data_IF_607252721931
#
_entry.id   IF_607252721931
#
_cell.length_a   1.000
_cell.length_b   1.000
_cell.length_c   1.000
_cell.angle_alpha   90.00
_cell.angle_beta   90.00
_cell.angle_gamma   90.00
#
_symmetry.space_group_name_H-M   'P 1'
#
loop_
_entity.id
_entity.type
_entity.pdbx_description
1 polymer ?
#
# COMPACT_ATOMS: atom_id res chain seq x y z
N UNK A 1 -37.65 27.37 -70.74
CA UNK A 1 -36.63 27.10 -70.87
C UNK A 1 -36.41 26.69 -68.86
N UNK A 2 -36.47 25.61 -68.17
CA UNK A 2 -36.71 26.03 -67.16
C UNK A 2 -35.42 25.65 -66.36
N UNK A 3 -35.54 26.63 -65.11
CA UNK A 3 -34.11 26.74 -64.16
C UNK A 3 -34.76 25.97 -62.70
N UNK A 4 -34.09 24.60 -62.31
CA UNK A 4 -34.77 24.46 -60.89
C UNK A 4 -33.69 24.93 -60.11
N UNK A 5 -34.16 25.21 -59.14
CA UNK A 5 -33.23 25.79 -58.15
C UNK A 5 -33.27 24.78 -57.05
N UNK A 6 -32.29 24.00 -56.68
CA UNK A 6 -31.77 23.21 -55.76
C UNK A 6 -31.92 23.62 -54.19
N UNK A 7 -32.11 23.01 -53.24
CA UNK A 7 -32.16 23.05 -52.10
C UNK A 7 -31.20 22.98 -51.32
N UNK A 8 -30.53 24.41 -50.71
CA UNK A 8 -29.20 23.58 -50.11
C UNK A 8 -29.30 22.73 -48.84
N UNK A 9 -28.65 21.57 -49.04
CA UNK A 9 -28.40 20.35 -48.02
C UNK A 9 -28.33 21.18 -46.70
N UNK A 10 -28.80 21.27 -45.59
CA UNK A 10 -28.70 21.56 -44.19
C UNK A 10 -28.17 20.56 -43.70
N UNK A 11 -26.58 20.22 -43.30
CA UNK A 11 -26.16 19.10 -42.42
C UNK A 11 -26.84 19.02 -41.60
N UNK A 12 -27.71 17.76 -41.36
CA UNK A 12 -27.96 17.39 -39.57
C UNK A 12 -27.07 17.10 -39.65
N UNK A 13 -26.60 18.20 -38.31
CA UNK A 13 -25.41 17.58 -36.91
C UNK A 13 -26.19 16.15 -36.11
N UNK A 14 -25.89 14.87 -36.95
CA UNK A 14 -26.08 13.74 -36.70
C UNK A 14 -25.61 13.84 -35.22
N UNK A 15 -26.73 14.09 -34.38
CA UNK A 15 -27.04 13.68 -32.64
C UNK A 15 -26.70 12.61 -32.60
N UNK A 16 -25.37 12.10 -31.71
CA UNK A 16 -24.85 11.23 -31.17
C UNK A 16 -26.13 10.07 -30.92
N UNK A 17 -26.62 8.95 -30.45
CA UNK A 17 -27.24 7.92 -30.11
C UNK A 17 -26.96 7.91 -28.72
N UNK A 18 -25.52 8.12 -28.29
CA UNK A 18 -25.29 8.21 -27.08
C UNK A 18 -25.77 9.34 -26.29
N UNK A 19 -25.97 10.04 -26.57
CA UNK A 19 -26.85 11.31 -25.99
C UNK A 19 -27.94 11.27 -25.50
N UNK A 20 -28.68 10.52 -26.41
CA UNK A 20 -30.27 9.99 -25.73
C UNK A 20 -30.47 9.04 -24.77
N UNK A 21 -29.20 8.24 -24.18
CA UNK A 21 -29.22 7.50 -22.43
C UNK A 21 -29.51 8.10 -21.44
N UNK A 22 -30.18 7.68 -20.76
CA UNK A 22 -30.51 8.17 -19.45
C UNK A 22 -28.73 8.27 -18.21
N UNK A 23 -28.72 9.16 -17.76
CA UNK A 23 -27.18 9.07 -16.81
C UNK A 23 -27.08 7.75 -16.01
N UNK A 24 -28.11 7.60 -15.32
CA UNK A 24 -28.05 6.21 -14.87
C UNK A 24 -27.76 4.62 -15.31
N UNK A 25 -28.11 4.82 -17.15
CA UNK A 25 -27.35 3.66 -17.52
C UNK A 25 -25.94 4.36 -18.01
N UNK A 26 -25.42 5.23 -18.29
CA UNK A 26 -24.28 5.23 -18.40
C UNK A 26 -23.09 4.80 -17.26
N UNK A 27 -23.82 5.13 -16.23
CA UNK A 27 -22.98 5.28 -14.91
C UNK A 27 -22.71 3.67 -14.88
N UNK A 28 -23.77 2.67 -15.23
CA UNK A 28 -23.96 1.07 -14.78
C UNK A 28 -23.01 0.76 -16.34
N UNK A 29 -22.72 1.44 -17.42
CA UNK A 29 -22.15 1.01 -18.71
C UNK A 29 -20.61 0.98 -17.92
N UNK A 30 -20.08 2.62 -17.54
CA UNK A 30 -18.91 2.93 -17.07
C UNK A 30 -18.57 1.93 -16.25
N UNK A 31 -19.30 1.69 -15.22
CA UNK A 31 -18.91 0.63 -14.01
C UNK A 31 -18.23 -0.35 -14.66
N UNK A 32 -18.98 -1.11 -16.04
CA UNK A 32 -18.08 -1.87 -16.13
C UNK A 32 -17.21 -1.82 -16.94
N UNK A 33 -16.55 -1.29 -17.29
CA UNK A 33 -14.87 -0.92 -17.60
C UNK A 33 -14.24 -1.42 -17.17
N UNK A 34 -13.53 -2.41 -17.66
CA UNK A 34 -12.51 -2.73 -17.25
C UNK A 34 -11.21 -2.09 -16.53
N UNK A 35 -10.78 -1.11 -17.23
CA UNK A 35 -9.26 -0.37 -16.74
C UNK A 35 -9.53 1.11 -16.17
N UNK A 36 -9.27 1.91 -15.34
CA UNK A 36 -9.73 2.73 -15.54
C UNK A 36 -8.81 4.19 -16.48
N UNK A 37 -7.98 3.64 -17.40
CA UNK A 37 -7.71 3.71 -18.87
C UNK A 37 -8.93 4.18 -19.67
N UNK A 38 -9.80 2.73 -19.46
CA UNK A 38 -11.36 2.96 -20.56
C UNK A 38 -11.58 3.85 -19.97
N UNK A 39 -11.95 4.12 -18.86
CA UNK A 39 -12.64 5.08 -17.98
C UNK A 39 -12.51 6.50 -18.44
N UNK A 40 -10.85 6.81 -18.74
CA UNK A 40 -10.44 8.35 -18.99
C UNK A 40 -10.78 8.31 -20.80
N UNK A 41 -10.45 7.28 -21.60
CA UNK A 41 -10.58 7.73 -23.05
C UNK A 41 -12.07 7.94 -22.88
N UNK A 42 -13.59 7.22 -21.94
CA UNK A 42 -14.71 7.35 -21.91
C UNK A 42 -15.06 9.13 -22.06
N UNK A 43 -14.30 9.21 -21.07
CA UNK A 43 -14.65 11.22 -19.92
C UNK A 43 -14.19 11.95 -21.15
N UNK A 44 -13.10 11.47 -22.13
CA UNK A 44 -12.65 12.49 -23.16
C UNK A 44 -13.68 12.47 -23.92
N UNK A 45 -14.65 11.71 -24.55
CA UNK A 45 -15.07 11.82 -25.63
C UNK A 45 -16.19 12.90 -25.51
N UNK A 46 -16.98 13.37 -24.50
CA UNK A 46 -17.85 13.97 -24.16
C UNK A 46 -18.37 14.43 -23.12
N UNK A 47 -18.97 15.90 -22.86
CA UNK A 47 -18.64 17.24 -21.62
C UNK A 47 -19.81 15.91 -20.57
N UNK A 48 -20.75 15.42 -20.83
CA UNK A 48 -21.85 14.50 -20.01
C UNK A 48 -20.86 13.16 -19.81
N UNK A 49 -20.34 12.32 -20.38
CA UNK A 49 -19.52 11.40 -20.14
C UNK A 49 -18.11 12.21 -18.77
N UNK A 50 -17.98 13.05 -19.13
CA UNK A 50 -16.42 13.44 -18.21
C UNK A 50 -17.69 13.49 -16.60
N UNK A 51 -18.53 14.32 -16.79
CA UNK A 51 -19.45 14.97 -15.88
C UNK A 51 -19.87 13.41 -14.34
N UNK A 52 -19.92 12.58 -15.68
CA UNK A 52 -20.64 11.50 -15.06
C UNK A 52 -19.36 10.57 -14.87
N UNK A 53 -18.04 10.23 -15.17
CA UNK A 53 -16.77 9.95 -14.96
C UNK A 53 -16.46 10.67 -13.57
N UNK A 54 -16.64 11.55 -13.62
CA UNK A 54 -15.81 12.69 -12.56
C UNK A 54 -16.44 12.59 -11.26
N UNK A 55 -17.93 12.30 -11.24
CA UNK A 55 -19.13 12.42 -10.04
C UNK A 55 -18.58 11.39 -9.26
N UNK A 56 -18.40 11.90 -7.82
CA UNK A 56 -17.98 11.53 -6.18
C UNK A 56 -18.33 10.01 -6.13
N UNK A 57 -20.09 10.24 -6.63
CA UNK A 57 -20.31 9.07 -5.98
C UNK A 57 -20.33 7.56 -6.86
N UNK A 58 -20.10 7.87 -8.31
CA UNK A 58 -19.16 7.05 -9.32
C UNK A 58 -17.89 6.43 -9.00
N UNK A 59 -17.05 7.68 -8.68
CA UNK A 59 -15.73 7.18 -8.47
C UNK A 59 -15.93 6.15 -7.94
N UNK A 60 -16.55 6.52 -6.52
CA UNK A 60 -16.70 5.39 -5.06
C UNK A 60 -16.84 4.25 -5.60
N UNK A 61 -18.03 3.92 -6.66
CA UNK A 61 -18.41 2.64 -6.61
C UNK A 61 -17.63 1.80 -7.86
N UNK A 62 -16.56 2.59 -9.05
CA UNK A 62 -15.89 2.07 -9.33
C UNK A 62 -14.45 1.94 -8.46
N UNK A 63 -13.66 2.45 -7.45
CA UNK A 63 -12.34 2.38 -6.69
C UNK A 63 -12.74 0.83 -5.93
N UNK A 64 -14.17 0.58 -5.59
CA UNK A 64 -14.76 -0.59 -4.94
C UNK A 64 -15.33 -1.44 -5.47
N UNK A 65 -15.32 -0.91 -6.72
CA UNK A 65 -15.42 -2.42 -7.90
C UNK A 65 -13.92 -2.87 -8.21
N UNK A 66 -13.12 -2.30 -9.01
CA UNK A 66 -11.85 -1.89 -9.42
C UNK A 66 -10.67 -1.96 -8.24
N UNK A 67 -9.87 -3.03 -8.95
CA UNK A 67 -9.08 -3.27 -7.53
C UNK A 67 -7.75 -1.80 -8.71
N UNK A 68 -7.44 -0.91 -7.87
CA UNK A 68 -6.17 0.42 -7.98
C UNK A 68 -5.14 -0.31 -8.87
N UNK A 69 -4.41 0.44 -10.12
CA UNK A 69 -3.58 0.01 -10.83
C UNK A 69 -2.42 0.28 -10.52
N UNK A 70 -0.95 -0.70 -10.01
CA UNK A 70 -0.18 -0.06 -9.50
C UNK A 70 0.51 0.87 -10.69
N UNK A 71 0.85 1.94 -10.24
CA UNK A 71 1.37 2.99 -10.35
C UNK A 71 2.81 2.87 -10.38
N UNK A 72 3.61 2.57 -9.40
CA UNK A 72 5.20 2.97 -8.46
C UNK A 72 5.28 2.51 -7.29
N UNK A 73 6.31 2.57 -6.79
CA UNK A 73 7.10 2.90 -5.59
C UNK A 73 7.73 3.60 -5.29
N UNK A 74 8.43 3.77 -3.54
CA UNK A 74 9.18 4.48 -3.10
C UNK A 74 10.26 3.90 -2.90
N UNK A 75 11.77 4.26 -2.70
CA UNK A 75 12.27 3.81 -2.60
C UNK A 75 13.38 4.93 -2.20
N UNK A 76 15.15 4.96 -1.53
CA UNK A 76 15.96 5.74 -1.31
C UNK A 76 16.29 6.59 -2.29
N UNK A 77 15.91 6.09 -3.78
CA UNK A 77 16.48 7.24 -4.34
C UNK A 77 14.79 8.20 -5.43
N UNK A 78 13.64 7.63 -4.88
CA UNK A 78 12.45 8.33 -5.06
C UNK A 78 11.64 7.31 -5.89
N UNK A 79 10.54 8.17 -6.08
CA UNK A 79 9.28 7.14 -6.97
C UNK A 79 10.07 6.35 -8.19
N UNK A 80 9.85 5.40 -8.04
CA UNK A 80 10.53 4.45 -9.03
C UNK A 80 8.62 3.96 -9.83
N UNK A 81 8.66 4.35 -11.09
CA UNK A 81 7.47 3.90 -11.82
C UNK A 81 7.53 2.68 -12.46
N UNK A 82 5.92 1.99 -12.63
CA UNK A 82 6.30 0.90 -13.16
C UNK A 82 6.84 0.86 -14.88
N UNK A 83 7.39 -0.15 -15.03
CA UNK A 83 8.26 -0.20 -16.12
C UNK A 83 7.71 -1.33 -17.31
N UNK A 84 7.54 -0.94 -18.79
CA UNK A 84 7.36 -2.12 -19.41
C UNK A 84 8.14 -3.20 -18.88
N UNK A 85 7.24 -4.51 -19.43
CA UNK A 85 6.03 -4.53 -19.59
C UNK A 85 4.80 -4.51 -19.22
N UNK A 86 5.25 -3.92 -18.00
CA UNK A 86 3.75 -4.10 -17.19
C UNK A 86 2.59 -3.17 -17.87
N UNK A 87 1.58 -3.67 -17.73
CA UNK A 87 0.42 -3.06 -18.26
C UNK A 87 0.36 -1.15 -17.94
N UNK A 88 0.13 -0.86 -16.60
CA UNK A 88 0.64 0.24 -15.97
C UNK A 88 1.42 1.14 -16.47
N UNK A 89 2.66 0.80 -17.12
CA UNK A 89 3.50 1.47 -17.38
C UNK A 89 3.52 2.31 -18.07
N UNK A 90 1.97 3.31 -19.02
CA UNK A 90 2.35 4.09 -19.54
C UNK A 90 1.95 5.07 -18.68
N UNK A 91 0.88 4.73 -17.94
CA UNK A 91 0.35 5.45 -16.60
C UNK A 91 0.93 5.72 -15.81
N UNK A 92 1.86 5.08 -15.34
CA UNK A 92 3.17 4.83 -14.06
C UNK A 92 4.21 6.65 -14.67
N UNK A 93 4.78 5.96 -16.11
CA UNK A 93 5.19 7.42 -16.56
C UNK A 93 4.90 8.53 -16.98
N UNK A 94 3.27 8.63 -16.96
CA UNK A 94 2.69 10.03 -17.46
C UNK A 94 2.22 10.66 -15.91
N UNK A 95 2.12 9.66 -14.82
CA UNK A 95 1.97 10.34 -13.56
C UNK A 95 3.17 11.10 -13.18
N UNK A 96 5.06 10.02 -13.07
CA UNK A 96 5.87 10.44 -12.67
C UNK A 96 6.52 12.01 -13.63
N UNK A 97 6.20 11.89 -14.62
CA UNK A 97 6.15 13.45 -15.54
C UNK A 97 4.82 14.22 -14.84
N UNK A 98 3.65 14.29 -14.34
CA UNK A 98 2.91 14.94 -13.87
C UNK A 98 2.89 15.95 -12.80
N UNK A 99 3.97 14.67 -11.73
CA UNK A 99 3.65 15.02 -10.52
C UNK A 99 5.38 15.41 -10.02
N UNK A 100 5.28 15.93 -8.74
CA UNK A 100 6.60 16.58 -8.63
C UNK A 100 6.77 15.26 -6.85
N UNK A 101 7.49 14.47 -7.38
CA UNK A 101 8.00 13.12 -6.57
C UNK A 101 9.08 13.68 -5.42
N UNK A 102 9.56 14.56 -5.65
CA UNK A 102 10.92 15.39 -4.26
C UNK A 102 10.09 15.82 -4.13
N UNK A 103 9.12 16.76 -3.55
CA UNK A 103 8.26 17.22 -2.72
C UNK A 103 8.75 18.78 -2.80
N UNK A 104 8.87 19.11 -3.81
CA UNK A 104 9.79 20.87 -3.22
C UNK A 104 8.78 22.02 -3.09
N UNK A 105 7.42 21.45 -2.89
CA UNK A 105 6.19 22.29 -2.81
C UNK A 105 6.34 22.21 -1.23
N UNK A 106 6.75 21.20 -0.32
CA UNK A 106 6.69 21.44 1.12
C UNK A 106 7.50 22.79 1.80
N UNK A 107 7.10 23.09 2.74
CA UNK A 107 7.73 24.25 3.48
C UNK A 107 8.99 24.66 3.73
N UNK A 108 9.47 23.48 3.92
CA UNK A 108 11.31 23.04 4.50
C UNK A 108 12.02 22.51 3.51
N UNK A 109 13.55 23.17 3.03
CA UNK A 109 14.44 22.21 2.05
C UNK A 109 15.02 20.78 3.08
N UNK A 110 14.11 20.87 4.15
CA UNK A 110 14.79 19.49 5.16
C UNK A 110 14.70 18.20 3.90
N UNK A 111 15.04 17.07 4.48
CA UNK A 111 15.16 15.74 3.07
C UNK A 111 13.69 15.18 4.02
N UNK A 112 12.94 14.47 3.35
CA UNK A 112 11.64 14.19 3.73
C UNK A 112 11.53 12.46 3.51
N UNK A 113 11.52 11.63 4.28
CA UNK A 113 11.11 10.20 4.46
C UNK A 113 10.04 10.13 4.51
N UNK A 114 9.72 8.92 3.59
CA UNK A 114 8.44 8.47 2.90
C UNK A 114 8.68 7.26 3.61
N UNK A 115 6.88 7.38 4.59
CA UNK A 115 6.47 6.72 5.97
C UNK A 115 5.57 5.53 5.25
N UNK A 116 4.51 6.40 4.65
CA UNK A 116 3.44 5.30 4.23
C UNK A 116 2.59 6.37 3.15
N UNK A 117 2.31 5.19 2.08
CA UNK A 117 1.55 5.86 1.09
C UNK A 117 0.17 5.10 0.65
N UNK A 118 -1.12 6.06 0.94
CA UNK A 118 -2.36 5.23 0.60
C UNK A 118 -3.65 6.25 0.02
N UNK A 119 -4.08 5.65 -0.86
CA UNK A 119 -5.39 6.85 -1.31
C UNK A 119 -4.71 7.63 -1.80
N UNK A 120 -3.66 7.92 -2.62
CA UNK A 120 -2.96 8.72 -3.38
C UNK A 120 -2.27 9.66 -2.35
N UNK A 121 -2.32 9.65 -1.40
CA UNK A 121 -1.17 10.38 0.04
C UNK A 121 -0.42 10.12 0.10
N UNK A 122 0.33 10.41 0.59
CA UNK A 122 2.37 10.46 1.26
C UNK A 122 2.33 11.04 2.07
N UNK A 123 2.54 10.06 3.25
CA UNK A 123 3.02 10.20 4.56
C UNK A 123 4.35 10.42 4.74
N UNK A 124 5.32 11.70 4.83
CA UNK A 124 6.27 11.96 4.88
C UNK A 124 6.60 12.32 6.41
N UNK A 125 7.99 11.84 6.90
CA UNK A 125 8.15 12.35 8.17
C UNK A 125 10.30 13.15 7.53
N UNK A 126 10.39 14.48 8.69
CA UNK A 126 11.55 15.13 9.06
C UNK A 126 12.16 14.35 8.81
N UNK A 127 13.17 14.25 8.29
CA UNK A 127 14.74 14.00 8.82
C UNK A 127 15.21 14.99 9.71
N UNK A 128 16.31 14.29 10.58
CA UNK A 128 16.87 14.80 11.74
C UNK A 128 17.82 16.48 10.95
N UNK A 129 17.89 17.78 11.53
CA UNK A 129 18.34 18.52 10.88
C UNK A 129 20.00 18.33 11.38
N UNK A 130 20.95 18.69 10.71
CA UNK A 130 22.07 18.79 11.34
C UNK A 130 22.67 19.55 12.04
N UNK A 131 23.03 19.19 13.83
CA UNK A 131 23.30 19.59 14.64
C UNK A 131 21.98 19.97 15.87
N UNK A 132 20.90 19.40 15.35
CA UNK A 132 20.12 19.75 16.15
C UNK A 132 19.71 18.34 17.15
N UNK A 133 19.31 18.74 18.07
CA UNK A 133 19.00 17.47 18.82
C UNK A 133 17.50 16.61 18.09
N UNK A 134 17.65 15.02 17.94
CA UNK A 134 16.32 15.24 17.80
C UNK A 134 15.40 15.31 18.57
N UNK A 135 13.92 15.91 18.04
CA UNK A 135 12.77 16.39 19.15
C UNK A 135 12.22 15.07 19.40
N UNK A 136 11.15 14.44 20.07
CA UNK A 136 10.79 13.81 20.76
C UNK A 136 9.63 13.69 19.86
N UNK A 137 9.10 14.25 18.94
CA UNK A 137 8.16 13.81 17.97
C UNK A 137 8.84 14.83 17.00
N UNK A 138 9.14 14.25 15.73
CA UNK A 138 9.78 14.73 14.63
C UNK A 138 8.72 15.69 13.61
N UNK A 139 8.60 16.37 12.89
CA UNK A 139 7.30 17.01 12.24
C UNK A 139 7.21 15.68 11.13
N UNK A 140 5.62 15.84 11.01
CA UNK A 140 4.86 15.12 9.95
C UNK A 140 4.43 15.76 9.00
N UNK A 141 3.80 15.49 8.07
CA UNK A 141 3.95 15.72 6.63
C UNK A 141 2.62 14.92 5.77
N UNK A 142 1.73 14.70 5.49
CA UNK A 142 0.50 14.26 4.77
C UNK A 142 0.51 15.07 3.24
N UNK A 143 0.70 14.70 2.40
CA UNK A 143 0.57 15.42 1.05
C UNK A 143 0.33 14.61 0.10
N UNK A 144 -0.39 15.66 -0.78
CA UNK A 144 -1.11 14.62 -2.33
C UNK A 144 0.06 15.38 -3.27
N UNK A 145 0.52 14.34 -3.42
CA UNK A 145 2.10 15.56 -4.30
C UNK A 145 1.42 15.52 -6.00
N UNK A 146 0.20 14.79 -6.38
CA UNK A 146 -0.59 15.08 -7.42
C UNK A 146 -1.15 16.60 -7.72
N UNK A 147 -1.60 17.00 -6.75
CA UNK A 147 -2.42 18.38 -6.56
C UNK A 147 -1.56 19.33 -6.12
N UNK A 148 -0.38 18.97 -5.23
CA UNK A 148 0.98 19.68 -4.21
C UNK A 148 -0.11 20.45 -3.46
N UNK A 149 -0.50 19.45 -2.74
CA UNK A 149 -1.59 19.91 -1.03
C UNK A 149 -1.03 19.34 0.05
N UNK A 150 -0.67 20.25 0.91
CA UNK A 150 -0.33 19.06 1.76
C UNK A 150 -0.68 19.56 3.36
N UNK A 151 -0.58 18.99 4.24
CA UNK A 151 -0.74 18.92 5.59
C UNK A 151 0.17 19.34 6.68
N UNK A 152 1.09 20.01 7.09
CA UNK A 152 1.29 19.63 8.37
C UNK A 152 0.91 19.56 9.36
N UNK A 153 1.08 18.01 10.03
CA UNK A 153 0.81 17.48 11.28
C UNK A 153 1.17 18.51 12.28
N UNK A 154 -0.06 19.33 13.72
CA UNK A 154 0.52 19.36 14.71
C UNK A 154 1.68 18.56 15.62
N UNK A 155 2.34 19.14 16.11
CA UNK A 155 3.40 18.51 17.07
C UNK A 155 2.32 17.61 18.21
N UNK A 156 2.70 16.39 18.82
CA UNK A 156 1.95 15.77 19.85
C UNK A 156 1.99 16.62 20.95
N UNK A 157 0.72 17.12 21.55
CA UNK A 157 0.72 17.92 22.72
C UNK A 157 1.41 17.17 23.74
N UNK A 158 1.73 17.84 24.54
CA UNK A 158 3.15 17.41 25.64
C UNK A 158 2.37 16.97 26.66
N UNK A 159 1.20 17.10 27.09
CA UNK A 159 0.65 16.38 27.91
C UNK A 159 -0.19 15.19 27.71
N UNK A 160 -0.18 14.53 26.28
CA UNK A 160 -0.34 13.55 26.16
C UNK A 160 1.02 12.93 25.62
N UNK A 161 2.59 13.27 25.96
CA UNK A 161 3.47 12.92 25.79
C UNK A 161 3.90 12.29 27.36
N UNK A 162 3.81 13.47 28.07
CA UNK A 162 3.94 13.19 29.69
C UNK A 162 3.20 11.53 29.93
N UNK A 163 1.64 11.63 29.56
CA UNK A 163 0.65 10.78 29.78
C UNK A 163 1.08 9.46 29.29
N UNK A 164 2.17 9.46 28.60
CA UNK A 164 2.90 7.54 28.00
C UNK A 164 4.11 8.41 28.59
N UNK A 165 4.77 9.08 28.87
CA UNK A 165 6.16 8.99 29.66
C UNK A 165 6.23 8.20 31.21
N UNK A 166 5.18 9.03 31.79
CA UNK A 166 4.99 8.54 33.40
C UNK A 166 4.47 7.02 33.66
N UNK A 167 4.19 6.05 32.33
CA UNK A 167 4.04 4.95 32.73
C UNK A 167 5.54 3.90 32.31
N UNK A 168 6.60 4.65 32.39
CA UNK A 168 7.95 4.25 31.38
C UNK A 168 9.30 4.95 32.26
N UNK A 169 10.44 4.03 32.70
CA UNK A 169 11.60 4.53 32.94
C UNK A 169 12.51 5.54 31.65
N UNK A 170 12.38 6.54 31.18
CA UNK A 170 12.81 6.72 29.71
C UNK A 170 14.22 7.11 30.44
N UNK A 171 15.31 5.72 29.76
CA UNK A 171 16.35 5.73 29.04
C UNK A 171 16.94 6.57 28.20
N UNK A 172 15.85 6.19 27.07
CA UNK A 172 15.98 6.42 25.88
C UNK A 172 14.34 6.76 24.69
N UNK A 173 14.45 7.35 23.46
CA UNK A 173 13.87 7.91 22.80
C UNK A 173 12.85 6.32 22.04
N UNK A 174 12.35 6.69 22.18
CA UNK A 174 11.25 5.20 21.77
C UNK A 174 11.06 4.99 19.96
N UNK A 175 10.90 3.82 19.85
CA UNK A 175 10.29 3.50 18.32
C UNK A 175 9.10 4.09 17.86
N UNK A 176 9.51 4.51 16.77
CA UNK A 176 7.89 5.29 16.32
C UNK A 176 7.30 5.18 14.80
N UNK A 177 6.45 4.67 14.30
CA UNK A 177 6.09 4.18 12.85
C UNK A 177 4.61 5.24 12.87
N UNK A 178 4.72 5.77 12.35
CA UNK A 178 3.73 6.70 11.53
C UNK A 178 2.96 6.07 10.52
N UNK A 179 1.69 5.76 10.35
CA UNK A 179 0.94 5.43 9.44
C UNK A 179 -0.01 5.82 8.37
N UNK A 180 -1.08 5.62 7.57
CA UNK A 180 -1.80 6.38 7.05
C UNK A 180 -3.00 5.27 7.18
N UNK A 181 -3.92 5.52 7.85
CA UNK A 181 -5.47 4.48 7.59
C UNK A 181 -6.43 4.83 6.86
N UNK A 182 -6.32 4.04 5.90
CA UNK A 182 -7.12 3.76 5.07
C UNK A 182 -8.54 4.43 5.14
N UNK A 183 -8.93 4.87 4.29
CA UNK A 183 -10.42 5.58 3.82
C UNK A 183 -11.55 4.52 4.26
N UNK A 184 -12.59 4.72 5.01
CA UNK A 184 -13.75 3.75 5.04
C UNK A 184 -14.81 4.35 3.97
N UNK A 185 -15.52 3.54 3.57
CA UNK A 185 -16.78 3.85 2.61
C UNK A 185 -17.74 5.10 3.43
N UNK A 186 -17.47 5.44 4.78
CA UNK A 186 -18.34 6.29 5.22
C UNK A 186 -17.76 7.83 4.90
N UNK A 187 -16.14 7.56 5.44
CA UNK A 187 -15.10 8.93 5.51
C UNK A 187 -15.51 9.92 4.07
N UNK A 188 -15.51 11.24 4.41
CA UNK A 188 -15.43 12.13 3.46
C UNK A 188 -14.28 12.17 2.25
N UNK A 189 -13.86 12.35 1.09
CA UNK A 189 -12.58 12.02 0.09
C UNK A 189 -11.26 12.63 0.62
N UNK A 190 -11.69 13.93 1.49
CA UNK A 190 -11.17 15.02 1.69
C UNK A 190 -10.39 14.37 3.45
N UNK A 191 -11.14 13.66 4.00
CA UNK A 191 -10.34 13.20 5.46
C UNK A 191 -9.65 12.66 5.01
N UNK A 192 -8.71 12.28 6.22
CA UNK A 192 -7.70 10.80 6.46
C UNK A 192 -7.49 11.39 7.82
N UNK A 193 -7.02 9.93 8.54
CA UNK A 193 -6.56 9.69 10.05
C UNK A 193 -5.15 9.17 9.79
N UNK A 194 -3.78 9.71 10.58
CA UNK A 194 -2.58 9.50 10.71
C UNK A 194 -2.88 8.51 12.55
N UNK A 195 -2.08 7.24 12.33
CA UNK A 195 -1.62 6.55 13.14
C UNK A 195 -0.07 6.87 13.20
N UNK A 196 0.07 7.08 14.71
CA UNK A 196 1.46 7.17 15.11
C UNK A 196 1.82 6.05 16.49
N UNK A 197 2.47 5.29 15.89
CA UNK A 197 2.80 4.23 16.84
C UNK A 197 4.08 4.30 17.30
N UNK A 198 4.25 4.52 19.00
CA UNK A 198 5.14 4.42 19.65
C UNK A 198 5.10 3.32 20.37
N UNK A 199 6.42 2.52 20.55
CA UNK A 199 7.07 1.60 21.04
C UNK A 199 7.75 1.90 21.98
N UNK A 200 7.12 2.09 23.32
CA UNK A 200 8.48 2.37 24.95
C UNK A 200 8.86 0.92 25.34
N UNK A 201 9.66 1.24 26.30
CA UNK A 201 10.40 -0.04 26.48
C UNK A 201 9.75 -0.81 27.51
N UNK A 202 8.22 -0.45 28.26
CA UNK A 202 7.45 -1.35 28.72
C UNK A 202 6.05 -1.35 28.18
N UNK A 203 5.53 -0.50 26.86
CA UNK A 203 4.56 -0.45 26.46
C UNK A 203 4.27 -0.28 25.13
N UNK A 204 3.52 -0.32 24.26
CA UNK A 204 3.21 0.33 22.84
C UNK A 204 2.24 1.02 23.07
N UNK A 205 1.86 2.39 22.47
CA UNK A 205 0.59 3.08 21.88
C UNK A 205 0.27 3.36 20.93
N UNK A 206 -1.06 3.62 20.12
CA UNK A 206 -1.11 4.29 19.44
C UNK A 206 -2.03 5.52 19.38
N UNK A 207 -1.18 6.52 18.87
CA UNK A 207 -1.84 8.17 19.04
C UNK A 207 -2.58 8.27 17.61
N UNK A 208 -3.34 8.99 17.38
CA UNK A 208 -4.45 9.05 16.13
C UNK A 208 -4.48 10.73 16.04
N UNK A 209 -3.81 11.15 14.81
CA UNK A 209 -4.44 12.22 14.33
C UNK A 209 -5.67 11.76 13.55
N UNK A 210 -6.42 13.23 13.73
CA UNK A 210 -7.77 13.57 12.90
C UNK A 210 -7.37 14.59 11.73
N UNK A 211 -7.91 14.89 10.50
CA UNK A 211 -7.64 15.77 9.83
C UNK A 211 -9.12 16.66 10.39
N UNK A 212 -10.55 16.35 10.28
CA UNK A 212 -11.52 16.48 10.54
C UNK A 212 -11.07 17.76 11.82
N UNK A 213 -11.05 17.42 13.08
CA UNK A 213 -10.60 17.76 14.34
C UNK A 213 -9.33 18.37 14.66
N UNK A 214 -8.20 18.20 13.94
CA UNK A 214 -6.78 18.43 13.64
C UNK A 214 -6.01 18.28 14.86
N UNK A 215 -6.54 17.32 15.47
CA UNK A 215 -6.52 17.22 17.00
C UNK A 215 -5.33 15.87 16.83
N UNK A 216 -4.30 15.72 17.83
CA UNK A 216 -4.29 14.27 18.50
C UNK A 216 -4.85 13.65 19.49
N UNK A 217 -5.25 12.38 19.63
CA UNK A 217 -5.60 11.24 20.86
C UNK A 217 -4.75 10.24 21.15
N UNK A 218 -4.44 9.58 22.49
CA UNK A 218 -4.51 8.78 22.60
C UNK A 218 -5.44 7.58 22.04
N UNK A 219 -5.29 6.96 21.20
CA UNK A 219 -6.46 5.62 21.00
C UNK A 219 -6.32 4.40 21.49
N UNK A 220 -5.38 4.04 21.63
CA UNK A 220 -4.91 2.80 22.69
C UNK A 220 -3.68 3.15 23.05
N UNK A 221 -3.10 2.26 23.93
CA UNK A 221 -2.06 1.56 24.75
C UNK A 221 -2.17 0.32 25.82
N UNK A 222 -1.10 -0.31 25.14
CA UNK A 222 -1.00 -1.86 26.16
C UNK A 222 0.56 -1.96 26.75
N UNK A 223 0.59 -2.61 27.87
CA UNK A 223 1.63 -3.34 28.16
C UNK A 223 2.50 -4.47 27.34
N UNK A 224 3.63 -4.56 27.20
CA UNK A 224 4.32 -5.61 26.62
C UNK A 224 4.32 -7.00 27.48
N UNK A 225 3.82 -7.00 28.67
CA UNK A 225 3.47 -8.11 29.97
C UNK A 225 2.34 -8.78 28.63
N UNK A 226 1.48 -7.45 28.87
CA UNK A 226 -0.40 -7.90 28.66
C UNK A 226 0.17 -8.34 26.64
N UNK A 227 0.99 -8.73 25.76
CA UNK A 227 0.74 -8.78 25.10
C UNK A 227 1.90 -10.36 24.97
N UNK A 228 2.39 -10.97 26.33
CA UNK A 228 3.17 -11.71 26.42
C UNK A 228 4.52 -11.68 25.53
N UNK A 229 4.96 -10.50 25.35
CA UNK A 229 5.95 -10.42 25.19
C UNK A 229 7.04 -9.84 25.74
N UNK A 230 8.34 -10.68 26.16
CA UNK A 230 9.30 -10.55 26.96
C UNK A 230 9.92 -9.68 27.26
N UNK A 231 10.81 -9.00 28.24
CA UNK A 231 11.51 -8.02 28.50
C UNK A 231 12.57 -8.05 27.31
N UNK A 232 13.30 -8.97 27.30
CA UNK A 232 14.02 -9.19 25.79
C UNK A 232 13.57 -8.92 24.49
N UNK A 233 12.12 -9.03 24.03
CA UNK A 233 11.59 -8.83 23.17
C UNK A 233 10.89 -7.74 22.66
N UNK A 234 10.78 -6.96 24.04
CA UNK A 234 10.21 -5.35 24.42
C UNK A 234 11.73 -4.56 24.18
N UNK A 235 12.52 -5.08 24.83
CA UNK A 235 14.08 -4.13 24.36
C UNK A 235 14.32 -4.26 22.74
N UNK A 236 14.07 -5.26 21.72
CA UNK A 236 14.35 -5.30 21.07
C UNK A 236 13.82 -4.45 20.03
N UNK A 237 12.15 -4.46 20.80
CA UNK A 237 11.00 -3.81 19.76
C UNK A 237 11.13 -1.93 19.48
N UNK A 238 11.13 -1.90 20.81
CA UNK A 238 11.56 -0.44 21.40
C UNK A 238 12.81 0.24 20.92
N UNK A 239 13.69 -0.68 21.00
CA UNK A 239 15.41 -0.35 20.44
C UNK A 239 15.27 0.18 18.67
N UNK A 240 14.70 -0.84 17.89
CA UNK A 240 15.20 -0.97 16.43
C UNK A 240 13.87 -0.89 15.70
N UNK A 241 13.52 0.49 15.16
CA UNK A 241 13.18 0.79 14.61
C UNK A 241 12.93 0.32 13.10
N UNK A 242 11.97 -0.75 12.70
CA UNK A 242 11.82 -1.08 11.08
C UNK A 242 12.34 -0.22 10.21
N UNK A 243 13.45 -0.33 9.71
CA UNK A 243 14.19 0.74 8.28
C UNK A 243 12.93 0.89 7.58
N UNK A 244 12.25 1.64 7.21
CA UNK A 244 11.43 1.72 5.71
C UNK A 244 9.93 0.91 6.15
N UNK A 245 8.86 1.70 5.94
CA UNK A 245 7.56 0.87 5.94
C UNK A 245 7.41 -0.21 5.33
N UNK A 246 7.54 -1.31 6.92
CA UNK A 246 7.24 -2.51 7.02
C UNK A 246 5.83 -2.76 7.85
N UNK A 247 5.45 -2.02 7.73
CA UNK A 247 3.64 -2.71 8.16
C UNK A 247 3.24 -2.67 6.50
N UNK A 248 2.27 -3.93 7.41
CA UNK A 248 1.26 -4.37 6.67
C UNK A 248 -0.24 -4.16 6.60
N UNK A 249 -1.31 -4.15 5.88
CA UNK A 249 -2.38 -3.76 6.09
C UNK A 249 -3.36 -5.01 5.74
N UNK A 250 -4.36 -5.89 5.79
CA UNK A 250 -4.98 -6.41 5.93
C UNK A 250 -6.28 -6.74 6.96
N UNK A 251 -7.26 -6.57 6.35
CA UNK A 251 -8.09 -7.07 7.36
C UNK A 251 -8.47 -5.84 7.96
N UNK A 252 -8.52 -4.92 8.04
CA UNK A 252 -8.98 -3.82 8.93
C UNK A 252 -7.49 -3.71 9.94
N UNK A 253 -6.49 -4.61 9.94
CA UNK A 253 -5.53 -4.37 10.28
C UNK A 253 -4.16 -3.90 10.35
N UNK A 254 -3.14 -3.51 10.90
CA UNK A 254 -1.61 -3.37 10.58
C UNK A 254 -1.20 -3.95 11.20
N UNK A 255 -0.17 -4.91 10.85
CA UNK A 255 0.26 -5.48 10.83
C UNK A 255 2.25 -5.20 10.78
N UNK A 256 2.88 -5.14 12.05
CA UNK A 256 4.17 -4.35 12.17
C UNK A 256 4.98 -5.95 12.39
N UNK A 257 6.31 -5.75 11.36
CA UNK A 257 7.33 -7.11 11.20
C UNK A 257 8.81 -6.41 11.95
N UNK A 258 9.30 -7.47 12.56
CA UNK A 258 10.97 -7.12 13.16
C UNK A 258 11.22 -8.50 12.61
N UNK A 259 11.12 -8.82 11.98
CA UNK A 259 11.80 -10.21 10.72
C UNK A 259 13.51 -9.67 10.85
N UNK A 260 14.08 -8.40 10.45
CA UNK A 260 15.41 -8.78 10.30
C UNK A 260 15.72 -8.49 11.76
N UNK A 261 15.73 -8.55 12.79
CA UNK A 261 16.48 -9.13 13.89
C UNK A 261 15.62 -10.43 14.59
N UNK A 262 15.32 -11.16 13.21
CA UNK A 262 14.89 -12.60 14.28
C UNK A 262 13.62 -12.42 14.40
N UNK A 263 12.74 -11.21 14.95
CA UNK A 263 11.57 -11.54 15.42
C UNK A 263 10.47 -12.43 14.93
N UNK A 264 9.81 -13.33 15.89
CA UNK A 264 9.07 -13.90 14.99
C UNK A 264 7.45 -14.22 15.49
N UNK A 265 7.33 -12.56 15.70
CA UNK A 265 6.06 -11.96 15.79
C UNK A 265 5.81 -11.11 15.02
N UNK A 266 4.74 -10.73 14.91
CA UNK A 266 3.93 -9.78 14.06
C UNK A 266 2.99 -8.66 15.55
N UNK A 267 3.44 -7.25 15.75
CA UNK A 267 2.38 -6.73 16.46
C UNK A 267 1.09 -6.48 15.27
N UNK A 268 -0.05 -6.63 15.75
CA UNK A 268 -0.83 -6.55 15.30
C UNK A 268 -1.75 -4.97 16.02
N UNK A 269 -2.13 -4.12 15.12
CA UNK A 269 -3.36 -3.04 15.57
C UNK A 269 -4.45 -3.07 14.46
N UNK A 270 -5.56 -3.74 15.16
CA UNK A 270 -6.77 -3.31 14.86
C UNK A 270 -7.49 -1.96 14.57
N UNK A 271 -7.76 -1.92 13.78
CA UNK A 271 -7.91 -0.10 13.44
C UNK A 271 -9.52 -0.06 13.83
N UNK A 272 -10.28 -0.75 13.68
CA UNK A 272 -11.82 -0.54 14.06
C UNK A 272 -11.72 -0.43 15.88
N UNK A 273 -11.38 -1.57 15.96
CA UNK A 273 -11.41 -1.53 17.74
C UNK A 273 -10.03 -0.70 18.79
N UNK A 274 -9.17 -0.20 17.88
CA UNK A 274 -8.08 0.37 18.28
C UNK A 274 -7.38 -0.94 19.01
N UNK A 275 -7.24 -2.25 19.16
CA UNK A 275 -6.65 -3.27 19.79
C UNK A 275 -5.23 -3.61 19.43
N UNK A 276 -4.32 -3.58 20.47
CA UNK A 276 -3.56 -4.48 20.08
C UNK A 276 -3.52 -6.13 20.66
N UNK A 277 -2.58 -7.04 19.76
CA UNK A 277 -2.44 -8.57 19.70
C UNK A 277 -1.00 -8.52 19.29
N UNK A 278 -0.76 -10.27 19.51
CA UNK A 278 0.63 -10.61 18.86
C UNK A 278 0.27 -11.51 18.43
N UNK A 279 0.59 -11.87 16.57
CA UNK A 279 0.88 -12.95 15.81
C UNK A 279 1.71 -13.72 15.76
N UNK A 280 1.53 -15.40 15.87
CA UNK A 280 3.30 -15.88 15.86
C UNK A 280 3.66 -15.62 14.24
N UNK A 281 4.21 -15.61 13.77
CA UNK A 281 5.17 -16.13 12.51
C UNK A 281 4.88 -17.78 12.10
N UNK A 282 4.13 -18.53 11.15
CA UNK A 282 4.61 -19.61 10.65
C UNK A 282 6.77 -20.04 11.03
N UNK A 283 5.80 -21.15 11.05
CA UNK A 283 7.66 -21.92 12.14
C UNK A 283 8.35 -21.82 10.75
N UNK A 284 9.49 -21.34 11.00
CA UNK A 284 10.37 -21.74 9.78
C UNK A 284 11.59 -20.79 10.36
N UNK A 285 12.85 -20.46 9.70
CA UNK A 285 14.04 -19.71 9.40
C UNK A 285 14.05 -19.06 8.23
N UNK A 286 13.07 -17.98 8.58
CA UNK A 286 13.00 -16.42 7.60
C UNK A 286 13.56 -15.61 7.45
N UNK A 287 14.10 -15.40 6.29
CA UNK A 287 15.01 -13.90 5.89
C UNK A 287 14.90 -12.99 6.10
N UNK A 288 16.03 -11.72 6.77
CA UNK A 288 15.62 -10.73 7.16
C UNK A 288 15.30 -10.04 5.84
N UNK A 289 15.16 -10.24 4.56
CA UNK A 289 14.92 -9.55 3.87
C UNK A 289 13.28 -8.96 3.58
N UNK A 290 12.58 -9.38 4.54
CA UNK A 290 11.05 -8.71 4.39
C UNK A 290 10.53 -10.06 4.34
N UNK A 291 8.97 -9.94 5.35
CA UNK A 291 8.00 -10.63 5.07
C UNK A 291 6.67 -9.72 4.34
N UNK A 292 6.19 -10.75 3.52
CA UNK A 292 4.43 -9.32 3.48
C UNK A 292 3.32 -10.50 4.04
N UNK A 293 2.42 -9.33 4.93
CA UNK A 293 1.44 -10.03 5.30
C UNK A 293 0.26 -9.50 4.33
N UNK A 294 -0.71 -10.64 4.35
CA UNK A 294 -1.82 -10.49 2.73
C UNK A 294 -2.74 -11.33 3.39
N UNK A 295 -3.86 -10.65 2.60
CA UNK A 295 -5.06 -10.98 2.51
C UNK A 295 -5.32 -12.23 2.13
N UNK A 296 -5.91 -13.98 2.35
CA UNK A 296 -5.38 -14.82 1.53
C UNK A 296 -6.80 -15.69 1.14
N UNK A 297 -7.87 -14.24 1.04
CA UNK A 297 -9.42 -14.69 0.99
C UNK A 297 -9.55 -15.70 2.06
N UNK A 298 -11.57 -15.70 2.44
CA UNK A 298 -12.04 -16.23 3.46
C UNK A 298 -11.68 -15.71 4.64
N UNK A 299 -11.09 -14.76 5.06
CA UNK A 299 -11.20 -13.96 6.71
C UNK A 299 -9.39 -14.35 6.98
N UNK A 300 -8.68 -15.36 5.99
CA UNK A 300 -7.46 -16.12 6.65
C UNK A 300 -6.58 -14.96 6.23
N UNK A 301 -5.54 -14.88 7.12
CA UNK A 301 -4.12 -13.98 6.75
C UNK A 301 -3.55 -15.52 5.71
N UNK A 302 -2.63 -14.56 4.68
CA UNK A 302 -1.51 -14.88 4.00
C UNK A 302 -0.36 -14.43 4.63
N UNK A 303 0.87 -15.09 4.52
CA UNK A 303 2.12 -14.27 4.54
C UNK A 303 2.73 -15.02 3.34
N UNK A 304 3.79 -13.81 2.85
CA UNK A 304 5.06 -14.75 1.92
C UNK A 304 6.62 -14.08 2.76
N UNK A 305 7.36 -14.64 2.70
CA UNK A 305 8.92 -14.65 3.26
C UNK A 305 9.95 -15.18 2.22
N UNK A 306 10.83 -14.85 2.66
CA UNK A 306 12.02 -15.47 1.73
C UNK A 306 12.51 -16.52 2.93
N UNK A 307 12.93 -17.79 2.16
CA UNK A 307 13.86 -18.51 2.89
C UNK A 307 15.03 -18.86 3.14
N UNK A 308 15.92 -19.41 3.60
CA UNK A 308 17.28 -19.50 3.30
C UNK A 308 18.25 -18.50 3.98
N UNK A 309 19.47 -18.60 3.76
CA UNK A 309 20.54 -17.42 4.09
C UNK A 309 20.45 -16.34 2.99
N UNK A 310 20.31 -16.88 1.75
CA UNK A 310 20.64 -16.36 0.43
C UNK A 310 19.09 -15.96 -0.28
N UNK A 311 18.07 -15.81 0.59
CA UNK A 311 16.49 -15.24 0.08
C UNK A 311 16.53 -16.09 -1.24
N UNK A 312 16.56 -17.68 -1.58
CA UNK A 312 16.82 -18.39 -2.77
C UNK A 312 15.47 -18.43 -2.88
N UNK A 313 14.01 -18.62 -2.12
CA UNK A 313 12.59 -19.06 -2.32
C UNK A 313 11.49 -18.61 -2.10
N UNK A 314 11.11 -17.72 -2.68
CA UNK A 314 9.70 -17.16 -2.17
C UNK A 314 8.80 -18.20 -1.36
N UNK A 315 8.57 -18.44 -0.19
CA UNK A 315 7.32 -18.41 0.31
C UNK A 315 5.97 -18.29 0.60
N UNK A 316 5.22 -19.04 0.06
CA UNK A 316 3.51 -18.63 0.73
C UNK A 316 2.93 -19.51 1.70
N UNK A 317 2.66 -19.29 2.89
CA UNK A 317 2.00 -19.60 3.60
C UNK A 317 0.47 -19.34 4.35
N UNK A 318 -0.79 -19.99 4.07
CA UNK A 318 -1.90 -19.37 4.93
C UNK A 318 -2.45 -20.33 6.50
N UNK A 319 -2.53 -19.17 6.95
CA UNK A 319 -3.26 -19.18 8.48
C UNK A 319 -4.30 -19.83 8.25
N UNK A 320 -4.53 -21.08 9.28
CA UNK A 320 -5.55 -21.60 9.42
C UNK A 320 -6.67 -21.72 10.26
N UNK A 321 -7.87 -21.46 9.97
CA UNK A 321 -8.80 -20.75 10.84
C UNK A 321 -9.45 -21.84 11.74
N UNK A 322 -8.64 -23.21 11.55
CA UNK A 322 -9.32 -24.40 12.77
C UNK A 322 -8.66 -24.03 14.36
N UNK A 323 -9.63 -23.26 14.97
CA UNK A 323 -9.80 -23.26 16.68
C UNK A 323 -9.50 -21.91 17.09
N UNK A 324 -9.91 -21.69 18.65
CA UNK A 324 -9.44 -20.52 19.19
C UNK A 324 -7.74 -20.04 19.29
N UNK A 325 -7.16 -20.96 18.68
CA UNK A 325 -5.63 -20.48 18.65
C UNK A 325 -5.28 -19.59 17.08
N UNK A 326 -4.70 -19.05 17.17
CA UNK A 326 -4.63 -18.34 15.62
C UNK A 326 -3.37 -18.65 14.62
N UNK A 327 -2.95 -19.62 15.36
CA UNK A 327 -1.63 -20.37 14.41
C UNK A 327 -1.28 -21.83 14.48
N UNK A 328 -2.22 -22.34 13.00
CA UNK A 328 -1.52 -23.18 12.37
C UNK A 328 -1.76 -22.77 10.96
N UNK A 329 -0.32 -21.87 10.50
CA UNK A 329 -0.02 -21.82 8.93
C UNK A 329 -0.03 -23.09 8.62
N UNK A 330 -0.38 -23.10 7.64
CA UNK A 330 0.34 -24.10 6.42
C UNK A 330 0.97 -23.57 5.11
N UNK A 331 1.88 -23.90 4.41
CA UNK A 331 2.50 -23.60 3.43
C UNK A 331 1.85 -24.20 2.40
N UNK A 332 1.55 -23.24 1.57
CA UNK A 332 0.56 -23.50 0.35
C UNK A 332 1.49 -23.21 -1.23
N UNK A 333 2.67 -22.96 -1.28
CA UNK A 333 3.22 -22.80 -2.43
C UNK A 333 5.00 -22.17 -1.96
N UNK A 334 5.91 -22.38 -2.76
CA UNK A 334 7.25 -22.33 -2.80
C UNK A 334 7.55 -21.86 -4.27
N UNK A 335 8.36 -20.71 -4.44
CA UNK A 335 8.96 -20.29 -5.86
C UNK A 335 10.23 -20.09 -5.45
N UNK A 336 11.15 -20.94 -6.69
CA UNK A 336 12.24 -20.42 -6.40
C UNK A 336 12.59 -19.53 -7.58
N UNK A 337 13.24 -18.67 -6.58
CA UNK A 337 13.88 -17.34 -7.34
C UNK A 337 15.70 -17.64 -8.14
N UNK A 338 15.59 -16.79 -8.64
CA UNK A 338 17.27 -16.72 -9.52
C UNK A 338 18.51 -16.43 -8.22
N UNK A 339 19.03 -17.24 -8.62
CA UNK A 339 20.59 -16.93 -7.41
C UNK A 339 20.98 -15.65 -7.71
N UNK A 340 20.88 -15.45 -8.99
CA UNK A 340 21.82 -13.75 -9.61
C UNK A 340 21.56 -13.01 -8.65
N UNK A 341 20.38 -12.88 -8.20
CA UNK A 341 19.93 -11.23 -8.13
C UNK A 341 19.43 -11.75 -6.16
N UNK A 342 19.38 -10.42 -5.56
CA UNK A 342 19.05 -10.71 -3.99
C UNK A 342 17.72 -9.95 -3.91
N UNK A 343 17.00 -11.02 -3.17
CA UNK A 343 15.51 -9.83 -3.06
C UNK A 343 15.13 -9.48 -1.80
N UNK A 344 13.84 -8.61 -2.01
CA UNK A 344 13.49 -7.54 -0.54
C UNK A 344 12.28 -7.45 -0.76
N UNK A 345 11.12 -7.63 0.38
CA UNK A 345 9.72 -6.99 0.06
C UNK A 345 10.14 -6.35 1.32
N UNK A 346 9.29 -5.05 0.23
CA UNK A 346 9.18 -3.49 0.79
C UNK A 346 7.97 -3.20 1.31
N UNK A 347 6.69 -4.01 0.95
CA UNK A 347 5.49 -4.16 1.38
C UNK A 347 4.34 -5.02 0.85
N UNK A 348 3.19 -4.91 1.10
CA UNK A 348 2.01 -5.51 0.53
C UNK A 348 0.84 -4.52 0.20
N UNK A 349 0.11 -4.73 -0.54
CA UNK A 349 -0.98 -3.48 -1.11
C UNK A 349 -2.00 -4.83 -1.26
N UNK A 350 -2.84 -4.56 -0.21
CA UNK A 350 -4.24 -5.16 -0.41
C UNK A 350 -5.15 -4.38 -1.23
N UNK A 351 -6.03 -4.58 -1.88
CA UNK A 351 -7.16 -4.31 -2.22
C UNK A 351 -8.32 -5.60 -2.13
N UNK A 352 -9.90 -4.69 -2.04
CA UNK A 352 -10.41 -5.98 -1.38
C UNK A 352 -11.30 -6.99 -2.50
N UNK A 353 -10.21 -7.31 -3.50
CA UNK A 353 -10.62 -8.69 -4.39
C UNK A 353 -9.22 -8.96 -5.10
N UNK A 354 -7.97 -8.20 -5.04
CA UNK A 354 -6.89 -8.55 -6.36
C UNK A 354 -5.58 -7.63 -5.01
N UNK A 355 -5.01 -8.56 -4.51
CA UNK A 355 -3.61 -8.62 -4.40
C UNK A 355 -2.76 -8.15 -4.88
N UNK A 356 -1.75 -7.20 -4.75
CA UNK A 356 -0.34 -6.78 -5.61
C UNK A 356 0.97 -7.15 -4.60
N UNK A 357 2.08 -7.98 -4.88
CA UNK A 357 2.97 -7.56 -3.82
C UNK A 357 4.67 -7.24 -4.97
N UNK A 358 5.95 -6.69 -4.32
CA UNK A 358 6.46 -6.01 -4.77
C UNK A 358 8.03 -6.94 -4.06
N UNK A 359 8.51 -7.62 -5.29
CA UNK A 359 10.29 -8.56 -5.46
C UNK A 359 10.61 -8.18 -6.14
N UNK A 360 11.83 -7.22 -5.46
CA UNK A 360 13.13 -6.70 -6.15
C UNK A 360 14.21 -7.54 -5.93
N UNK A 361 14.79 -7.83 -7.06
CA UNK A 361 15.97 -7.77 -7.37
C UNK A 361 17.47 -6.58 -7.19
N UNK A 362 17.88 -6.80 -6.43
CA UNK A 362 19.35 -5.93 -6.13
C UNK A 362 20.81 -6.41 -6.83
N UNK A 363 20.60 -5.52 -7.61
CA UNK A 363 21.80 -5.41 -8.58
C UNK A 363 22.52 -4.76 -8.19
N UNK A 364 24.18 -5.26 -8.38
CA UNK A 364 25.78 -4.85 -7.56
C UNK A 364 25.69 -4.11 -9.07
N UNK A 365 25.93 -2.97 -9.00
CA UNK A 365 26.73 -1.54 -9.67
C UNK A 365 26.16 -1.43 -10.99
N UNK A 366 25.25 -1.35 -11.53
CA UNK A 366 24.07 -0.98 -12.62
C UNK A 366 22.85 -0.97 -12.38
N UNK A 367 22.12 0.34 -11.74
CA UNK A 367 20.98 0.61 -11.75
C UNK A 367 19.95 0.03 -12.64
N UNK A 368 19.89 -0.79 -12.58
CA UNK A 368 18.21 -1.58 -13.48
C UNK A 368 17.17 -1.58 -12.23
N UNK A 369 16.53 -0.58 -12.22
CA UNK A 369 15.16 -1.23 -10.98
C UNK A 369 13.96 -1.80 -11.79
N UNK A 370 14.29 -3.42 -11.19
CA UNK A 370 13.04 -4.58 -11.44
C UNK A 370 12.46 -5.05 -10.46
N UNK A 371 11.30 -4.99 -10.74
CA UNK A 371 10.33 -5.23 -9.46
C UNK A 371 9.20 -6.89 -10.06
N UNK A 372 9.02 -7.55 -9.72
CA UNK A 372 7.91 -8.75 -9.65
C UNK A 372 6.91 -8.54 -9.02
N UNK A 373 5.88 -8.54 -9.77
CA UNK A 373 4.33 -8.63 -8.95
C UNK A 373 3.75 -9.30 -9.05
N UNK A 374 3.81 -10.43 -8.15
CA UNK A 374 2.47 -11.82 -8.16
C UNK A 374 1.39 -11.07 -7.66
N UNK A 375 0.50 -11.82 -7.92
CA UNK A 375 -0.91 -11.68 -7.64
C UNK A 375 -1.63 -12.98 -7.17
N UNK A 376 -2.59 -12.79 -6.77
CA UNK A 376 -3.48 -14.28 -6.23
C UNK A 376 -4.26 -15.01 -7.53
N UNK A 377 -4.53 -14.73 -8.30
CA UNK A 377 -4.82 -15.29 -9.47
C UNK A 377 -4.09 -15.74 -10.78
N UNK A 378 -2.84 -15.18 -10.99
CA UNK A 378 -1.75 -14.88 -12.01
C UNK A 378 -0.12 -14.24 -11.75
N UNK A 379 0.93 -14.95 -11.71
CA UNK A 379 1.73 -14.23 -11.30
C UNK A 379 2.36 -13.87 -13.07
N UNK A 380 1.94 -12.39 -12.89
CA UNK A 380 2.53 -11.93 -14.68
C UNK A 380 3.71 -11.26 -13.88
N UNK A 381 5.08 -12.58 -14.47
CA UNK A 381 6.34 -12.47 -15.10
C UNK A 381 6.48 -11.59 -16.27
N UNK A 382 7.53 -10.53 -15.58
CA UNK A 382 7.53 -9.63 -17.46
C UNK A 382 8.93 -9.15 -17.94
N UNK A 383 9.91 -10.08 -18.11
CA UNK A 383 10.96 -10.14 -18.23
C UNK A 383 11.34 -9.74 -19.97
N UNK A 384 12.31 -8.81 -20.00
CA UNK A 384 13.14 -8.47 -21.76
C UNK A 384 13.57 -10.17 -22.48
N UNK A 385 13.84 -10.12 -23.49
CA UNK A 385 13.95 -11.00 -24.49
C UNK A 385 15.01 -12.14 -23.62
N UNK A 386 15.95 -12.13 -23.42
CA UNK A 386 17.21 -12.50 -23.62
C UNK A 386 17.35 -13.11 -21.99
N UNK A 387 16.17 -13.34 -21.01
CA UNK A 387 16.20 -14.49 -20.25
C UNK A 387 14.90 -15.56 -20.36
N UNK A 388 14.33 -14.88 -20.99
CA UNK A 388 13.13 -16.07 -21.51
C UNK A 388 13.10 -17.53 -21.33
N UNK A 389 13.96 -17.47 -22.43
CA UNK A 389 14.16 -19.30 -22.32
C UNK A 389 14.69 -20.52 -21.08
N UNK A 390 15.07 -19.66 -19.79
CA UNK A 390 15.45 -20.20 -19.08
C UNK A 390 14.21 -20.55 -17.80
N UNK A 391 12.74 -20.28 -18.11
CA UNK A 391 11.64 -19.97 -17.21
C UNK A 391 10.37 -20.35 -18.32
N UNK A 392 10.50 -20.85 -19.13
CA UNK A 392 9.53 -21.41 -20.12
C UNK A 392 8.89 -23.14 -19.79
N UNK A 393 9.25 -23.71 -18.90
CA UNK A 393 8.98 -24.76 -18.61
C UNK A 393 8.12 -24.88 -17.55
N UNK A 394 7.22 -23.32 -16.90
CA UNK A 394 6.41 -23.47 -15.93
C UNK A 394 4.78 -23.10 -16.48
N UNK A 395 4.63 -23.21 -17.33
CA UNK A 395 3.46 -22.84 -18.39
C UNK A 395 2.29 -23.30 -18.37
N UNK A 396 2.32 -25.27 -18.10
CA UNK A 396 1.20 -25.76 -18.28
C UNK A 396 0.75 -26.34 -16.36
N UNK A 397 0.14 -25.98 -15.76
CA UNK A 397 -0.45 -26.31 -14.50
C UNK A 397 -1.56 -25.92 -13.86
N UNK A 398 -2.50 -24.78 -14.10
CA UNK A 398 -3.65 -23.99 -13.76
C UNK A 398 -4.74 -24.09 -13.95
N UNK A 399 -4.94 -25.16 -15.15
CA UNK A 399 -6.15 -25.19 -16.01
C UNK A 399 -6.72 -25.84 -15.99
N UNK A 400 -6.89 -27.22 -14.75
CA UNK A 400 -7.64 -28.25 -14.66
C UNK A 400 -8.50 -28.17 -13.49
N UNK A 401 -8.87 -27.58 -12.59
CA UNK A 401 -9.36 -27.29 -11.27
C UNK A 401 -10.69 -25.97 -11.51
N UNK A 402 -10.37 -24.94 -12.70
CA UNK A 402 -11.53 -23.94 -12.80
C UNK A 402 -12.39 -24.84 -13.41
N UNK A 403 -12.66 -25.80 -14.48
CA UNK A 403 -13.86 -25.87 -15.31
C UNK A 403 -14.93 -26.92 -14.87
N UNK A 404 -14.45 -27.52 -13.22
CA UNK A 404 -15.67 -28.31 -12.83
C UNK A 404 -16.27 -27.84 -11.66
N UNK A 405 -16.68 -26.37 -11.94
CA UNK A 405 -17.48 -26.04 -10.82
C UNK A 405 -18.00 -24.30 -11.66
N UNK A 406 -19.00 -24.34 -12.68
CA UNK A 406 -19.44 -23.72 -13.56
C UNK A 406 -20.64 -24.06 -13.94
#
# INVERSE_FOLDING_TARGET
MATASTPMATSKKLASPLTDIADHLLDEIFLRLPTPQDLARASAACATFRRIATDRSFLRRFRSLHAPPFIGFFDRDGFQPALPPHPSAPAARALAVATDFTFSFLPSHRRWDVQDIRDGRVLLRSGPQKGEEPANFTELVVCDPLHQRYLVLPPVPDDLAASLEHRVSMVRKPCRVPLLVPLSEEEEDTSFRVIWLACYETCVAALVFSSSTRQWRIAASKGWSDLAISTDESFILSRFPPPFARSHYAYGCFFLDWVMINCKKLLMLDTRMMEFSIVDLPPGKWSKEGVAIVEAGEGRLGMFGFHGKTASDLSYTVASNKGKSLSQWQMKKTISLDSSYKYCIRGATGSDRKYRWFLMPLFGLVDAGWGVLLGSERPSLFMPSSAAAAMEHVRPLVDRDVQQAR
#
